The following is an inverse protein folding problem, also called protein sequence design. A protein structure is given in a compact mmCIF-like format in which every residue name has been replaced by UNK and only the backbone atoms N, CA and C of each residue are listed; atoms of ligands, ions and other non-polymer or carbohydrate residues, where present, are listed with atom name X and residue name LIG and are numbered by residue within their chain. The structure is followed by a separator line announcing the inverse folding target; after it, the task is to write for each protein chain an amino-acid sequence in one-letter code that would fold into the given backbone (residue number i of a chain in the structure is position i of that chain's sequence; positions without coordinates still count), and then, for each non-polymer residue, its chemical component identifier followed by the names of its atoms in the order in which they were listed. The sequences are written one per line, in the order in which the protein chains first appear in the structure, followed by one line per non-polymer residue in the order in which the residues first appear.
data_IF_505307966801
#
_entry.id   IF_505307966801
#
_cell.length_a   1.000
_cell.length_b   1.000
_cell.length_c   1.000
_cell.angle_alpha   90.00
_cell.angle_beta   90.00
_cell.angle_gamma   90.00
#
_symmetry.space_group_name_H-M   'P 1'
#
loop_
_entity.id
_entity.type
_entity.pdbx_description
1 polymer ?
#
# COMPACT_ATOMS: atom_id res chain seq x y z
N UNK A 1 -11.41 -18.87 -2.09
CA UNK A 1 -11.79 -18.07 -2.44
C UNK A 1 -11.67 -16.59 -3.08
N UNK A 2 -11.49 -15.83 -4.01
CA UNK A 2 -11.05 -14.84 -4.32
C UNK A 2 -11.93 -13.78 -3.54
N UNK A 3 -11.06 -13.02 -3.14
CA UNK A 3 -11.02 -11.96 -2.18
C UNK A 3 -11.91 -10.85 -3.23
N UNK A 4 -12.93 -10.27 -2.39
CA UNK A 4 -14.08 -9.51 -3.25
C UNK A 4 -12.55 -8.08 -3.36
N UNK A 5 -13.53 -6.75 -4.43
CA UNK A 5 -12.64 -5.97 -4.43
C UNK A 5 -12.33 -4.55 -3.52
N UNK A 6 -13.31 -4.82 -2.82
CA UNK A 6 -13.32 -4.42 -1.74
C UNK A 6 -12.36 -4.83 -0.44
N UNK A 7 -12.56 -5.94 -0.55
CA UNK A 7 -11.48 -6.88 0.58
C UNK A 7 -10.05 -6.73 -0.30
N UNK A 8 -9.56 -6.79 -1.27
CA UNK A 8 -8.61 -6.31 -1.62
C UNK A 8 -7.58 -4.83 -1.82
N UNK A 9 -9.06 -4.13 -1.29
CA UNK A 9 -8.55 -2.67 -1.26
C UNK A 9 -8.31 -2.07 0.08
N UNK A 10 -8.40 -3.07 1.07
CA UNK A 10 -8.97 -2.89 2.43
C UNK A 10 -7.68 -3.41 3.06
N UNK A 11 -7.32 -4.77 2.52
CA UNK A 11 -6.06 -5.63 2.88
C UNK A 11 -4.39 -4.72 2.16
N UNK A 12 -5.11 -3.94 1.12
CA UNK A 12 -3.60 -3.57 0.76
C UNK A 12 -3.43 -2.38 1.75
N UNK A 13 -4.79 -1.32 1.72
CA UNK A 13 -4.59 -0.22 3.21
C UNK A 13 -4.19 -0.72 4.28
N UNK A 14 -4.32 -2.14 4.87
CA UNK A 14 -3.70 -2.44 6.22
C UNK A 14 -2.34 -3.34 6.05
N UNK A 15 -2.31 -3.56 5.05
CA UNK A 15 -0.42 -3.73 4.73
C UNK A 15 0.71 -2.59 4.83
N UNK A 16 -0.14 -1.69 3.28
CA UNK A 16 0.39 0.15 3.81
C UNK A 16 0.44 0.54 5.07
N UNK A 17 -0.45 0.17 5.94
CA UNK A 17 -0.29 0.98 7.24
C UNK A 17 0.57 0.05 8.00
N UNK A 18 0.43 -0.68 7.84
CA UNK A 18 1.58 -1.69 9.03
C UNK A 18 3.01 -1.47 8.57
N UNK A 19 2.88 -1.30 7.22
CA UNK A 19 4.38 -1.43 6.93
C UNK A 19 5.10 -0.15 7.19
N UNK A 20 4.14 1.49 6.70
CA UNK A 20 4.18 2.78 7.01
C UNK A 20 4.39 2.62 8.53
N UNK A 21 3.58 2.24 9.37
CA UNK A 21 4.02 2.11 10.78
C UNK A 21 5.53 1.86 11.36
N UNK A 22 6.50 1.17 10.55
CA UNK A 22 7.32 0.75 11.09
C UNK A 22 8.34 1.95 10.60
N UNK A 23 7.99 2.85 10.31
CA UNK A 23 8.86 4.24 9.66
C UNK A 23 9.98 3.83 8.33
N UNK A 24 9.57 3.19 7.33
CA UNK A 24 10.38 2.96 6.83
C UNK A 24 9.88 3.01 5.54
N UNK A 25 10.45 3.99 4.79
CA UNK A 25 10.15 4.20 3.70
C UNK A 25 9.63 3.18 2.86
N UNK A 26 8.69 2.90 2.01
CA UNK A 26 8.50 1.74 1.29
C UNK A 26 8.42 1.94 0.05
N UNK A 27 8.93 1.13 -1.09
CA UNK A 27 8.88 1.46 -2.64
C UNK A 27 7.31 0.20 -2.78
N UNK A 28 6.32 1.12 -4.14
CA UNK A 28 5.38 0.39 -4.46
C UNK A 28 5.60 -1.15 -4.79
N UNK A 29 7.06 -1.33 -5.46
CA UNK A 29 7.51 -2.46 -5.95
C UNK A 29 7.67 -3.29 -4.74
N UNK A 30 8.67 -2.77 -3.44
CA UNK A 30 8.32 -3.67 -2.81
C UNK A 30 6.67 -4.43 -2.32
N UNK A 31 6.35 -3.13 -2.03
CA UNK A 31 5.25 -3.78 -1.53
C UNK A 31 4.06 -4.58 -2.34
N UNK A 32 4.17 -4.49 -3.54
CA UNK A 32 3.35 -5.23 -4.56
C UNK A 32 4.32 -7.11 -4.26
N UNK A 33 5.69 -7.13 -4.19
CA UNK A 33 6.46 -8.46 -3.88
C UNK A 33 5.86 -8.68 -2.16
N UNK A 34 5.80 -7.96 -1.39
CA UNK A 34 5.30 -8.64 -0.16
C UNK A 34 3.43 -9.16 -0.64
N UNK A 35 2.56 -8.34 -1.35
CA UNK A 35 1.47 -8.83 -1.94
C UNK A 35 1.13 -10.05 -2.42
N UNK A 36 2.61 -10.21 -2.60
CA UNK A 36 1.94 -11.86 -4.00
C UNK A 36 1.46 -12.54 -3.08
N UNK A 37 1.69 -13.15 -1.88
CA UNK A 37 1.66 -13.74 -0.73
C UNK A 37 0.23 -13.56 -0.51
N UNK A 38 -0.14 -12.48 -0.61
CA UNK A 38 -1.74 -11.96 -0.37
C UNK A 38 -2.82 -12.15 -1.39
N UNK A 39 -2.21 -12.16 -2.54
CA UNK A 39 -3.58 -12.27 -3.86
C UNK A 39 -3.76 -10.74 -3.91
N UNK A 40 -2.96 -9.47 -3.64
CA UNK A 40 -3.70 -8.77 -3.88
C UNK A 40 -3.06 -8.02 -5.67
N UNK A 41 -4.01 -7.39 -5.89
CA UNK A 41 -4.48 -6.45 -7.44
C UNK A 41 -2.80 -5.41 -7.07
N UNK A 42 -2.03 -5.67 -8.17
CA UNK A 42 -0.95 -4.30 -8.55
C UNK A 42 -2.15 -2.68 -8.38
N UNK A 43 -3.39 -3.14 -8.58
CA UNK A 43 -4.08 -2.18 -9.21
C UNK A 43 -4.41 -1.62 -7.95
N UNK A 44 -4.91 -2.36 -7.12
CA UNK A 44 -5.59 -2.41 -5.57
C UNK A 44 -4.47 -1.48 -4.74
N UNK A 45 -3.22 -1.92 -4.60
CA UNK A 45 -2.01 -1.44 -4.03
C UNK A 45 -1.87 -0.01 -4.46
N UNK A 46 -1.95 0.31 -5.82
CA UNK A 46 -1.47 1.91 -6.16
C UNK A 46 -2.74 2.36 -5.69
N UNK A 47 -3.87 2.09 -5.64
CA UNK A 47 -4.81 3.24 -5.65
C UNK A 47 -5.16 3.07 -3.60
N UNK A 48 -5.24 2.46 -2.96
CA UNK A 48 -4.84 2.07 -1.44
C UNK A 48 -3.28 2.78 -1.03
N UNK A 49 -2.52 3.21 -2.04
CA UNK A 49 -1.16 3.79 -1.67
C UNK A 49 -1.71 5.27 -1.91
N UNK A 50 -2.27 5.85 -3.24
CA UNK A 50 -2.79 6.98 -3.44
C UNK A 50 -3.66 7.75 -2.08
N UNK A 51 -4.63 6.72 -2.18
CA UNK A 51 -5.61 7.16 -1.11
C UNK A 51 -5.21 7.50 0.42
N UNK A 52 -3.76 6.49 0.26
CA UNK A 52 -3.81 7.36 2.06
C UNK A 52 -2.45 8.73 2.15
N UNK A 53 -2.18 8.76 0.42
CA UNK A 53 -1.80 10.11 0.45
C UNK A 53 -2.64 11.02 0.05
N UNK A 54 -3.53 11.35 -0.66
CA UNK A 54 -4.91 11.82 -0.36
C UNK A 54 -5.57 12.48 0.72
N UNK A 55 -5.65 11.25 1.87
CA UNK A 55 -5.86 11.69 3.43
C UNK A 55 -4.94 12.16 3.77
N UNK A 56 -3.92 12.59 3.08
CA UNK A 56 -2.66 13.32 4.17
C UNK A 56 -1.80 12.21 5.08
N UNK A 57 -2.02 10.91 5.05
CA UNK A 57 -1.89 10.02 6.21
C UNK A 57 -0.46 9.36 5.36
N UNK A 58 -0.39 9.75 3.84
CA UNK A 58 1.33 9.14 3.91
C UNK A 58 1.69 10.37 2.36
N UNK A 59 3.05 10.14 2.18
CA UNK A 59 3.76 11.17 1.01
C UNK A 59 4.68 9.83 0.20
N UNK A 60 4.74 10.39 -1.40
CA UNK A 60 5.51 10.44 -1.81
C UNK A 60 7.18 10.83 -1.76
N UNK A 61 8.25 10.33 -1.30
CA UNK A 61 9.57 11.17 -1.01
C UNK A 61 10.11 10.72 -2.70
N UNK A 62 10.77 11.54 -2.51
CA UNK A 62 11.84 12.12 -3.98
C UNK A 62 12.00 10.80 -4.94
N UNK A 63 12.39 9.55 -4.12
CA UNK A 63 12.38 7.82 -4.38
C UNK A 63 11.36 7.20 -5.18
N UNK A 64 10.15 7.63 -4.90
CA UNK A 64 8.67 7.30 -5.15
C UNK A 64 8.58 5.90 -4.27
N UNK A 65 9.26 6.53 -3.14
CA UNK A 65 9.03 5.39 -2.12
C UNK A 65 7.67 6.21 -0.73
N UNK A 66 6.47 5.21 -0.57
CA UNK A 66 5.55 5.70 -0.03
C UNK A 66 6.11 5.93 1.55
N UNK A 67 5.93 6.71 2.09
CA UNK A 67 6.46 6.97 3.83
C UNK A 67 5.29 8.28 4.29
N UNK A 68 4.99 7.83 5.90
CA UNK A 68 3.98 8.13 6.64
C UNK A 68 4.50 9.24 6.90
N UNK A 69 3.61 10.27 7.01
CA UNK A 69 3.76 11.97 6.92
C UNK A 69 3.33 12.38 8.66
#
# INVERSE_FOLDING_TARGET
MKLSFVEQAEQARNLLLTELQHQVPISLQELELKSVDNQLSHRSLKEAAWRLVEEGKAQFNSTWDLEIL
#
